data_IF_700528877030
#
_entry.id   IF_700528877030
#
_cell.length_a   1.000
_cell.length_b   1.000
_cell.length_c   1.000
_cell.angle_alpha   90.00
_cell.angle_beta   90.00
_cell.angle_gamma   90.00
#
_symmetry.space_group_name_H-M   'P 1'
#
loop_
_entity.id
_entity.type
_entity.pdbx_description
1 polymer ?
#
# COMPACT_ATOMS: atom_id res chain seq x y z
N UNK A 1 14.31 2.22 -9.59
CA UNK A 1 13.53 3.46 -10.66
C UNK A 1 11.77 3.43 -9.84
N UNK A 2 11.33 2.43 -11.00
CA UNK A 2 9.89 2.28 -11.15
C UNK A 2 9.52 1.43 -9.74
N UNK A 3 10.47 0.40 -8.79
CA UNK A 3 9.79 0.73 -7.44
C UNK A 3 9.90 1.80 -6.37
N UNK A 4 10.83 2.58 -6.44
CA UNK A 4 11.26 3.81 -5.58
C UNK A 4 9.77 5.13 -6.16
N UNK A 5 9.26 5.43 -7.49
CA UNK A 5 8.16 5.75 -7.18
C UNK A 5 7.02 5.58 -7.04
N UNK A 6 6.50 3.88 -7.10
CA UNK A 6 5.53 3.18 -7.11
C UNK A 6 5.49 3.01 -5.78
N UNK A 7 7.00 3.55 -4.31
CA UNK A 7 6.69 3.52 -2.97
C UNK A 7 6.40 5.62 -2.69
N UNK A 8 6.47 5.67 -3.64
CA UNK A 8 6.59 7.56 -3.40
C UNK A 8 4.97 7.92 -3.33
N UNK A 9 4.34 6.89 -4.51
CA UNK A 9 2.87 7.16 -5.21
C UNK A 9 2.15 6.55 -4.26
N UNK A 10 2.72 5.26 -2.94
CA UNK A 10 1.77 4.65 -2.29
C UNK A 10 1.81 5.65 -1.04
N UNK A 11 2.62 6.81 -0.57
CA UNK A 11 2.26 7.43 0.43
C UNK A 11 1.60 8.96 -0.07
N UNK A 12 1.28 8.95 -1.20
CA UNK A 12 0.20 9.94 -1.79
C UNK A 12 -1.28 9.74 -1.35
N UNK A 13 -1.52 8.70 -1.00
CA UNK A 13 -2.57 7.90 -0.46
C UNK A 13 -3.28 8.49 1.04
N UNK A 14 -3.89 8.43 1.65
CA UNK A 14 -4.49 8.52 3.20
C UNK A 14 -3.92 6.54 3.46
N UNK A 15 -3.07 7.07 5.16
CA UNK A 15 -2.52 5.85 5.84
C UNK A 15 -3.67 5.30 6.07
N UNK A 16 -3.89 3.92 6.21
CA UNK A 16 -4.66 3.09 6.84
C UNK A 16 -4.27 2.35 7.92
N UNK A 17 -4.93 2.01 8.53
CA UNK A 17 -4.73 0.70 9.29
C UNK A 17 -5.30 -0.50 9.39
N UNK A 18 -4.45 -1.58 9.58
CA UNK A 18 -4.99 -2.80 8.81
C UNK A 18 -4.10 -3.48 7.68
N UNK A 19 -4.46 -4.87 7.66
CA UNK A 19 -3.89 -5.55 6.48
C UNK A 19 -5.02 -6.24 5.71
N UNK A 20 -5.90 -5.80 5.94
CA UNK A 20 -7.17 -6.92 5.01
C UNK A 20 -7.45 -6.00 3.88
N UNK A 21 -6.89 -6.53 2.78
CA UNK A 21 -7.45 -6.14 1.38
C UNK A 21 -8.31 -7.20 0.69
N UNK A 22 -9.52 -6.23 -0.41
CA UNK A 22 -10.28 -6.55 -1.34
C UNK A 22 -9.35 -6.04 -2.58
N UNK A 23 -8.86 -7.47 -3.14
CA UNK A 23 -8.71 -7.05 -4.91
C UNK A 23 -9.86 -7.09 -5.67
N UNK A 24 -10.15 -6.06 -6.73
CA UNK A 24 -11.48 -6.20 -7.16
C UNK A 24 -10.73 -6.37 -8.86
N UNK A 25 -11.13 -6.99 -9.42
CA UNK A 25 -10.81 -7.04 -11.16
C UNK A 25 -11.47 -7.45 -11.51
N UNK A 26 -11.47 -6.99 -12.93
CA UNK A 26 -12.21 -7.40 -14.42
C UNK A 26 -10.99 -8.99 -15.49
N UNK A 27 -10.11 -9.11 -14.68
CA UNK A 27 -9.68 -10.18 -15.30
C UNK A 27 -8.16 -11.22 -14.05
N UNK A 28 -9.01 -12.55 -14.20
CA UNK A 28 -8.63 -13.03 -12.87
C UNK A 28 -6.60 -13.47 -13.25
N UNK A 29 -5.57 -13.11 -13.82
CA UNK A 29 -4.59 -13.25 -14.03
C UNK A 29 -3.81 -12.06 -12.97
N UNK A 30 -3.85 -11.17 -13.48
CA UNK A 30 -3.57 -10.18 -12.61
C UNK A 30 -3.56 -9.98 -11.31
N UNK A 31 -4.78 -10.64 -11.03
CA UNK A 31 -5.45 -10.87 -9.56
C UNK A 31 -4.81 -11.98 -8.49
N UNK A 32 -4.14 -12.79 -9.07
CA UNK A 32 -3.74 -13.80 -8.78
C UNK A 32 -2.05 -13.07 -8.14
N UNK A 33 -1.32 -12.84 -9.27
CA UNK A 33 0.05 -11.95 -8.93
C UNK A 33 0.00 -10.69 -7.96
N UNK A 34 -1.24 -10.67 -7.80
CA UNK A 34 -1.47 -9.46 -6.74
C UNK A 34 -1.37 -9.77 -5.53
N UNK A 35 -2.16 -10.75 -5.77
CA UNK A 35 -2.52 -11.72 -3.98
C UNK A 35 -1.14 -12.01 -3.63
N UNK A 36 -0.60 -13.31 -4.67
CA UNK A 36 0.57 -13.92 -4.16
C UNK A 36 1.73 -12.37 -3.93
N UNK A 37 1.70 -11.70 -4.49
CA UNK A 37 2.84 -10.52 -4.12
C UNK A 37 2.74 -10.15 -1.96
N UNK A 38 1.37 -9.67 -1.97
CA UNK A 38 0.06 -9.09 -1.26
C UNK A 38 0.42 -9.36 0.29
N UNK A 39 0.18 -10.99 0.11
CA UNK A 39 0.65 -12.13 0.97
C UNK A 39 1.63 -12.26 1.54
N UNK A 40 2.77 -12.48 0.23
CA UNK A 40 4.13 -12.42 0.51
C UNK A 40 5.19 -11.04 1.54
N UNK A 41 3.90 -10.06 1.21
CA UNK A 41 4.38 -8.73 1.67
C UNK A 41 3.74 -8.64 3.22
N UNK A 42 3.21 -9.71 3.68
CA UNK A 42 2.43 -10.10 5.03
C UNK A 42 0.45 -9.37 5.32
N UNK A 43 0.18 -9.16 3.88
CA UNK A 43 -0.84 -8.31 3.78
C UNK A 43 -1.90 -9.73 3.95
N UNK A 44 -3.31 -9.81 4.22
CA UNK A 44 -4.36 -10.22 3.98
C UNK A 44 -5.57 -10.16 2.69
N UNK A 45 -5.68 -11.08 2.41
CA UNK A 45 -6.54 -11.21 1.38
C UNK A 45 -7.96 -12.29 1.99
N UNK A 46 -8.70 -11.42 2.44
CA UNK A 46 -10.17 -12.28 3.57
C UNK A 46 -10.72 -12.55 2.66
N UNK A 47 -10.82 -13.61 2.90
CA UNK A 47 -12.08 -14.08 1.97
C UNK A 47 -13.59 -13.89 2.55
N UNK A 48 -14.41 -12.86 1.23
CA UNK A 48 -15.61 -12.40 1.34
C UNK A 48 -16.72 -13.43 1.26
N UNK A 49 -17.62 -13.66 1.78
CA UNK A 49 -19.14 -14.69 2.32
C UNK A 49 -20.28 -13.95 3.01
N UNK A 50 -21.21 -14.78 2.91
CA UNK A 50 -22.55 -14.73 3.90
C UNK A 50 -23.70 -13.55 2.91
N UNK A 51 -24.30 -13.25 3.35
CA UNK A 51 -25.64 -12.15 3.03
C UNK A 51 -25.42 -10.78 2.11
N UNK A 52 -24.59 -10.34 2.52
CA UNK A 52 -23.73 -8.65 1.54
C UNK A 52 -22.82 -9.37 0.20
N UNK A 53 -22.32 -10.47 0.68
CA UNK A 53 -21.36 -11.11 -0.90
C UNK A 53 -22.66 -11.64 -1.17
N UNK A 54 -24.22 -12.51 -1.15
CA UNK A 54 -24.67 -12.98 -1.66
C UNK A 54 -25.66 -12.04 -2.64
N UNK A 55 -25.87 -10.50 -1.65
CA UNK A 55 -26.53 -9.68 -2.37
C UNK A 55 -25.22 -9.28 -3.14
N UNK A 56 -24.27 -8.81 -3.37
CA UNK A 56 -23.65 -8.09 -4.40
C UNK A 56 -23.25 -9.09 -5.38
N UNK A 57 -23.12 -10.39 -5.02
CA UNK A 57 -23.56 -11.26 -6.75
C UNK A 57 -24.50 -10.94 -7.37
N UNK A 58 -25.81 -11.12 -6.79
CA UNK A 58 -27.06 -11.09 -7.57
C UNK A 58 -26.92 -9.51 -8.24
N UNK A 59 -26.11 -8.55 -8.14
CA UNK A 59 -25.97 -7.48 -9.40
C UNK A 59 -25.11 -7.48 -9.71
N UNK A 60 -24.14 -8.45 -10.34
CA UNK A 60 -23.26 -8.87 -11.04
C UNK A 60 -23.71 -9.74 -12.20
N UNK A 61 -23.01 -9.61 -13.33
CA UNK A 61 -23.34 -10.85 -13.95
C UNK A 61 -23.17 -12.26 -13.93
N UNK A 62 -23.94 -13.47 -14.56
CA UNK A 62 -23.46 -13.98 -13.99
C UNK A 62 -22.12 -15.06 -14.25
N UNK A 63 -21.14 -15.57 -13.90
CA UNK A 63 -19.68 -16.07 -13.45
C UNK A 63 -19.15 -15.06 -13.18
N UNK A 64 -19.75 -13.97 -12.53
CA UNK A 64 -18.68 -13.47 -11.91
C UNK A 64 -18.43 -13.68 -10.19
N UNK A 65 -17.55 -13.47 -9.49
CA UNK A 65 -17.35 -14.32 -8.24
C UNK A 65 -16.83 -12.82 -6.99
N UNK A 66 -17.08 -13.49 -5.87
CA UNK A 66 -17.28 -12.20 -4.87
C UNK A 66 -16.04 -12.52 -3.80
N UNK A 67 -15.63 -13.45 -3.78
CA UNK A 67 -14.99 -14.50 -2.46
C UNK A 67 -13.73 -13.37 -2.31
N UNK A 68 -13.48 -12.50 -2.90
CA UNK A 68 -11.86 -11.80 -3.00
C UNK A 68 -10.61 -12.67 -3.33
N UNK A 69 -10.07 -12.51 -4.70
CA UNK A 69 -10.06 -11.31 -5.38
C UNK A 69 -11.61 -11.26 -5.91
N UNK A 70 -12.25 -10.46 -6.22
CA UNK A 70 -13.77 -10.01 -6.42
C UNK A 70 -13.81 -9.67 -8.08
N UNK A 71 -14.23 -10.78 -9.11
CA UNK A 71 -13.92 -10.77 -10.59
C UNK A 71 -14.99 -10.54 -11.01
N UNK A 72 -15.42 -9.21 -11.66
CA UNK A 72 -17.02 -8.81 -11.69
C UNK A 72 -16.40 -9.21 -13.57
N UNK A 73 -15.89 -9.81 -13.89
CA UNK A 73 -15.67 -10.57 -15.94
C UNK A 73 -15.35 -9.05 -16.22
N UNK A 74 -14.80 -9.26 -17.83
CA UNK A 74 -14.17 -8.71 -18.85
C UNK A 74 -15.51 -7.29 -19.32
N UNK A 75 -16.40 -7.88 -19.30
CA UNK A 75 -17.54 -7.79 -19.79
C UNK A 75 -18.33 -6.88 -18.66
N UNK A 76 -17.89 -6.39 -17.22
CA UNK A 76 -18.51 -5.82 -16.57
C UNK A 76 -18.48 -4.51 -16.53
N UNK A 77 -19.41 -3.65 -15.82
CA UNK A 77 -20.01 -2.18 -16.22
C UNK A 77 -19.26 -1.49 -15.24
N UNK A 78 -18.74 -0.02 -15.66
CA UNK A 78 -19.09 0.77 -14.73
C UNK A 78 -19.50 1.11 -13.34
N UNK A 79 -20.75 0.78 -13.77
CA UNK A 79 -21.78 0.81 -12.46
C UNK A 79 -21.69 -0.52 -11.35
N UNK A 80 -21.21 -1.68 -12.15
CA UNK A 80 -21.26 -2.49 -11.68
C UNK A 80 -19.77 -2.47 -10.17
N UNK A 81 -18.86 -2.08 -10.99
CA UNK A 81 -17.35 -1.17 -10.33
C UNK A 81 -17.62 -0.89 -9.37
N UNK A 82 -18.59 0.43 -9.80
CA UNK A 82 -18.81 1.59 -8.37
C UNK A 82 -19.77 0.74 -7.33
N UNK A 83 -20.38 -0.13 -7.87
CA UNK A 83 -20.99 -1.08 -7.24
C UNK A 83 -20.05 -2.07 -6.01
N UNK A 84 -19.15 -2.81 -6.30
CA UNK A 84 -18.46 -3.36 -5.67
C UNK A 84 -17.58 -2.65 -4.39
N UNK A 85 -17.35 -1.42 -5.04
CA UNK A 85 -16.35 -0.36 -4.41
C UNK A 85 -17.31 0.15 -2.85
N UNK A 86 -18.46 0.50 -3.30
CA UNK A 86 -19.32 0.71 -2.64
C UNK A 86 -19.53 0.12 -1.33
N UNK A 87 -19.63 -1.44 -1.69
CA UNK A 87 -19.77 -2.55 -0.56
C UNK A 87 -18.02 -2.63 0.41
N UNK A 88 -17.15 -2.86 -0.15
CA UNK A 88 -16.20 -3.14 0.08
C UNK A 88 -15.84 -2.23 1.16
N UNK A 89 -16.40 -0.97 0.69
CA UNK A 89 -16.17 0.84 1.18
C UNK A 89 -17.11 0.24 2.75
N UNK A 90 -18.16 -0.08 2.59
CA UNK A 90 -19.33 -0.08 3.97
C UNK A 90 -20.41 -0.98 4.03
N UNK A 91 -19.82 -1.99 3.83
CA UNK A 91 -20.75 -3.48 3.93
C UNK A 91 -19.91 -4.51 4.39
N UNK A 92 -18.65 -4.70 4.33
CA UNK A 92 -17.14 -5.46 4.59
C UNK A 92 -16.17 -4.90 5.53
N UNK A 93 -16.82 -4.67 6.58
CA UNK A 93 -15.81 -4.45 7.42
C UNK A 93 -14.96 -4.80 7.90
N UNK A 94 -14.43 -6.44 7.54
CA UNK A 94 -13.03 -6.83 7.34
C UNK A 94 -12.22 -6.32 6.37
N UNK A 95 -12.88 -5.14 5.51
CA UNK A 95 -11.73 -4.98 4.56
C UNK A 95 -11.04 -3.47 5.32
N UNK A 96 -9.66 -3.53 4.89
CA UNK A 96 -8.80 -2.06 5.21
C UNK A 96 -8.69 -1.54 3.83
N UNK A 97 -8.58 -1.60 3.48
CA UNK A 97 -7.77 -0.84 2.08
C UNK A 97 -8.69 -2.28 0.69
N UNK A 98 -8.61 -1.45 -0.78
CA UNK A 98 -8.70 -1.86 -1.72
C UNK A 98 -7.42 -1.33 -3.07
N UNK A 99 -7.51 -2.90 -3.92
CA UNK A 99 -6.90 -2.46 -4.90
C UNK A 99 -8.12 -2.84 -6.54
N UNK A 100 -7.66 -1.98 -7.27
CA UNK A 100 -8.80 -2.15 -7.98
C UNK A 100 -7.77 -1.97 -9.63
N UNK A 101 -7.84 -3.59 -9.91
CA UNK A 101 -7.17 -3.55 -11.12
C UNK A 101 -8.33 -3.56 -12.22
N UNK A 102 -8.12 -2.26 -13.49
CA UNK A 102 -8.32 -2.49 -14.33
C UNK A 102 -7.75 -2.23 -15.72
N UNK A 103 -7.40 -2.87 -16.55
CA UNK A 103 -7.02 -2.92 -17.65
C UNK A 103 -7.76 -3.03 -18.91
N UNK A 104 -7.43 -2.46 -20.45
CA UNK A 104 -8.19 -2.69 -21.38
C UNK A 104 -8.60 -3.95 -21.86
N UNK A 105 -9.82 -4.63 -21.50
CA UNK A 105 -10.38 -5.84 -22.23
C UNK A 105 -10.62 -5.50 -23.85
N UNK A 106 -9.82 -4.23 -24.57
CA UNK A 106 -10.20 -4.19 -25.93
C UNK A 106 -11.47 -4.18 -26.73
N UNK A 107 -12.29 -4.12 -25.33
CA UNK A 107 -13.93 -4.49 -26.74
C UNK A 107 -14.43 -3.36 -26.50
N UNK A 108 -14.34 -2.42 -25.44
CA UNK A 108 -14.76 -0.93 -25.54
C UNK A 108 -13.93 0.03 -24.98
N UNK A 109 -13.83 1.57 -25.45
CA UNK A 109 -13.02 2.29 -24.77
C UNK A 109 -13.68 2.74 -23.09
N UNK A 110 -12.89 2.39 -22.31
CA UNK A 110 -12.69 2.49 -20.59
C UNK A 110 -12.96 4.02 -19.58
N UNK A 111 -13.21 5.04 -20.44
CA UNK A 111 -12.96 6.41 -20.05
C UNK A 111 -14.15 6.25 -18.73
N UNK A 112 -14.80 5.93 -18.89
CA UNK A 112 -16.38 5.89 -17.67
C UNK A 112 -15.76 4.64 -16.64
N UNK A 113 -15.33 3.54 -16.71
CA UNK A 113 -14.60 2.83 -15.70
C UNK A 113 -14.38 4.02 -14.85
N UNK A 114 -12.99 4.54 -15.59
CA UNK A 114 -11.80 5.31 -14.59
C UNK A 114 -12.58 6.40 -14.12
N UNK A 115 -13.53 7.28 -14.74
CA UNK A 115 -14.11 8.24 -13.94
C UNK A 115 -14.69 7.85 -13.24
N UNK A 116 -15.78 6.32 -12.77
CA UNK A 116 -16.04 6.28 -11.74
C UNK A 116 -15.22 5.48 -10.43
N UNK A 117 -14.22 5.34 -11.42
CA UNK A 117 -13.05 4.92 -10.05
C UNK A 117 -12.73 6.35 -9.64
N UNK A 118 -12.27 6.95 -10.36
CA UNK A 118 -11.54 8.42 -9.88
C UNK A 118 -12.82 9.20 -8.66
N UNK A 119 -14.13 8.82 -9.28
CA UNK A 119 -15.17 9.33 -8.43
C UNK A 119 -14.77 8.73 -7.07
N UNK A 120 -15.01 7.60 -7.01
CA UNK A 120 -15.28 6.56 -5.86
C UNK A 120 -13.89 6.58 -5.14
N UNK A 121 -12.52 7.03 -5.83
CA UNK A 121 -11.57 7.21 -4.85
C UNK A 121 -11.34 8.61 -4.22
N UNK A 122 -12.22 9.88 -4.66
CA UNK A 122 -12.68 11.13 -3.52
C UNK A 122 -13.77 10.93 -2.44
N UNK A 123 -14.65 9.53 -2.44
CA UNK A 123 -15.89 9.48 -2.07
C UNK A 123 -15.66 8.40 -1.06
N UNK A 124 -14.68 7.54 -0.99
CA UNK A 124 -14.66 6.23 -0.14
C UNK A 124 -13.74 6.41 0.93
N UNK A 125 -14.28 5.93 2.05
CA UNK A 125 -13.87 6.31 3.51
C UNK A 125 -12.21 5.17 3.55
N UNK A 126 -12.34 4.56 2.68
CA UNK A 126 -10.94 3.40 2.88
C UNK A 126 -10.38 3.30 1.52
N UNK A 127 -8.82 3.39 1.41
CA UNK A 127 -8.29 4.35 0.42
C UNK A 127 -8.10 3.03 -0.69
N UNK A 128 -8.46 3.59 -2.17
CA UNK A 128 -8.10 2.74 -3.18
C UNK A 128 -6.94 2.62 -4.15
N UNK A 129 -5.80 1.94 -4.26
CA UNK A 129 -5.34 1.71 -4.98
C UNK A 129 -5.71 1.19 -6.45
N UNK A 130 -5.30 1.94 -7.62
CA UNK A 130 -5.85 1.65 -8.70
C UNK A 130 -4.75 1.35 -9.19
N UNK A 131 -4.76 -0.35 -10.28
CA UNK A 131 -3.59 -1.01 -10.78
C UNK A 131 -3.67 -0.84 -12.32
N UNK A 132 -3.52 -0.02 -13.23
CA UNK A 132 -3.96 0.27 -14.46
C UNK A 132 -3.00 -0.51 -15.86
N UNK A 133 -2.58 -1.82 -15.90
CA UNK A 133 -1.83 -2.03 -16.51
C UNK A 133 -1.44 -2.14 -18.34
N UNK A 134 -2.63 -1.34 -19.02
CA UNK A 134 -2.99 -1.38 -19.98
C UNK A 134 -2.50 -0.05 -20.34
N UNK A 135 -1.49 0.64 -20.03
CA UNK A 135 -0.81 1.95 -20.28
C UNK A 135 -0.39 2.54 -21.90
N UNK A 136 -0.43 1.21 -22.32
CA UNK A 136 0.39 1.65 -23.77
C UNK A 136 -0.98 1.34 -24.97
N UNK A 137 -1.92 0.71 -24.66
CA UNK A 137 -3.15 0.79 -25.11
C UNK A 137 -3.84 1.66 -24.88
N UNK A 138 -4.52 1.91 -23.62
CA UNK A 138 -5.30 2.94 -22.82
C UNK A 138 -4.57 4.28 -22.80
N UNK A 139 -3.69 4.74 -23.25
CA UNK A 139 -2.48 5.57 -22.49
C UNK A 139 -3.81 6.88 -22.50
N UNK A 140 -4.65 7.59 -23.91
CA UNK A 140 -5.22 8.23 -23.51
C UNK A 140 -6.28 8.60 -22.25
N UNK A 141 -6.91 6.98 -22.19
CA UNK A 141 -8.18 7.00 -20.60
C UNK A 141 -6.70 7.64 -19.45
N UNK A 142 -5.79 6.74 -20.14
CA UNK A 142 -4.72 6.83 -18.26
C UNK A 142 -4.55 8.27 -17.92
N UNK A 143 -4.56 8.64 -19.33
CA UNK A 143 -3.41 9.87 -19.24
C UNK A 143 -5.04 11.22 -18.63
N UNK A 144 -5.70 10.88 -18.76
CA UNK A 144 -7.39 11.25 -19.02
C UNK A 144 -7.24 11.34 -16.71
N UNK A 145 -7.36 10.37 -16.97
CA UNK A 145 -7.55 9.55 -15.23
C UNK A 145 -6.52 10.54 -14.60
N UNK A 146 -5.04 10.82 -14.60
CA UNK A 146 -4.70 11.26 -14.40
C UNK A 146 -4.41 12.86 -14.44
N UNK A 147 -5.39 13.55 -15.34
CA UNK A 147 -5.39 14.74 -15.55
C UNK A 147 -6.82 15.43 -14.46
N UNK A 148 -7.44 13.75 -14.08
CA UNK A 148 -8.27 14.26 -13.55
C UNK A 148 -7.87 14.15 -11.61
N UNK A 149 -6.26 13.69 -11.31
CA UNK A 149 -5.78 14.55 -9.87
C UNK A 149 -5.62 13.28 -9.50
N UNK A 150 -5.34 11.80 -10.29
CA UNK A 150 -5.13 10.99 -9.79
C UNK A 150 -3.64 9.82 -9.98
N UNK A 151 -3.30 9.88 -8.88
CA UNK A 151 -2.52 8.40 -9.21
C UNK A 151 -2.76 7.09 -9.30
N UNK A 152 -1.55 6.51 -10.24
CA UNK A 152 -2.00 5.06 -10.85
C UNK A 152 -0.82 3.85 -10.12
N UNK A 153 -0.73 2.95 -10.41
CA UNK A 153 -0.03 1.93 -10.41
C UNK A 153 -0.15 0.64 -11.65
N UNK A 154 1.38 0.86 -12.27
CA UNK A 154 1.08 0.29 -13.66
C UNK A 154 1.31 -1.14 -13.78
N UNK A 155 1.79 -1.94 -12.32
CA UNK A 155 1.94 -3.50 -12.38
C UNK A 155 1.44 -3.81 -11.39
N UNK A 156 0.83 -4.78 -11.26
CA UNK A 156 0.34 -5.18 -9.64
C UNK A 156 1.76 -5.89 -8.91
N UNK A 157 2.73 -6.63 -9.21
CA UNK A 157 3.79 -6.95 -8.72
C UNK A 157 4.65 -6.32 -8.46
N UNK A 158 5.05 -5.22 -8.49
CA UNK A 158 5.75 -3.75 -8.38
C UNK A 158 5.11 -3.68 -7.17
N UNK A 159 3.83 -2.89 -7.55
CA UNK A 159 2.82 -2.54 -6.21
C UNK A 159 2.85 -3.28 -5.09
N UNK A 160 2.83 -4.53 -5.12
CA UNK A 160 2.88 -5.57 -3.92
C UNK A 160 3.83 -6.07 -3.17
N UNK A 161 4.90 -5.87 -3.92
CA UNK A 161 6.69 -5.42 -3.64
C UNK A 161 6.87 -4.42 -2.96
N UNK A 162 6.10 -3.19 -3.56
CA UNK A 162 6.00 -1.57 -2.32
C UNK A 162 5.82 -1.58 -1.33
N UNK A 163 4.65 -2.38 -1.14
CA UNK A 163 3.97 -2.52 -0.26
C UNK A 163 4.62 -3.10 0.50
N UNK A 164 5.10 -4.52 0.36
CA UNK A 164 5.92 -5.21 1.56
C UNK A 164 6.91 -4.58 1.98
N UNK A 165 7.47 -3.95 1.07
CA UNK A 165 9.07 -3.08 1.77
C UNK A 165 8.49 -1.92 2.44
N UNK A 166 7.00 -1.18 2.58
CA UNK A 166 6.53 -0.17 3.48
C UNK A 166 6.46 -1.05 4.92
N UNK A 167 6.15 -2.03 4.77
CA UNK A 167 5.14 -2.76 5.65
C UNK A 167 6.64 -3.20 6.75
N UNK A 168 7.47 -3.80 5.98
CA UNK A 168 8.78 -4.11 6.49
C UNK A 168 10.02 -3.41 7.23
N UNK A 169 9.04 -1.83 6.48
CA UNK A 169 10.09 -0.89 7.50
C UNK A 169 9.43 -0.27 8.53
N UNK A 170 10.80 -0.88 9.46
CA UNK A 170 10.54 -0.37 10.74
C UNK A 170 9.83 1.38 11.11
N UNK A 171 9.13 1.49 11.79
CA UNK A 171 8.67 3.03 12.23
C UNK A 171 9.85 3.40 12.85
N UNK A 172 9.92 4.98 12.82
CA UNK A 172 11.32 5.41 13.46
C UNK A 172 10.62 5.31 14.84
N UNK A 173 11.56 5.51 15.96
CA UNK A 173 11.53 5.32 17.34
C UNK A 173 10.64 6.60 18.11
N UNK A 174 9.90 6.32 19.29
CA UNK A 174 9.19 7.43 19.50
C UNK A 174 10.64 8.30 20.61
N UNK A 175 10.30 9.03 20.78
CA UNK A 175 10.81 10.46 21.85
C UNK A 175 11.24 9.05 23.23
N UNK A 176 10.32 8.81 23.70
CA UNK A 176 10.21 7.94 24.27
C UNK A 176 11.30 6.26 24.46
N UNK A 177 11.99 6.30 23.42
CA UNK A 177 12.88 4.79 22.95
C UNK A 177 14.52 5.77 22.99
N UNK A 178 14.61 7.25 23.14
CA UNK A 178 16.10 7.83 23.02
C UNK A 178 16.50 7.29 23.83
N UNK A 179 17.70 6.88 23.73
CA UNK A 179 18.90 6.17 24.31
C UNK A 179 19.09 7.89 25.19
N UNK A 180 19.09 7.65 26.87
CA UNK A 180 19.45 8.52 27.84
C UNK A 180 20.90 8.98 27.47
N UNK A 181 21.33 9.89 27.07
CA UNK A 181 22.45 10.75 26.89
C UNK A 181 22.94 11.95 28.17
N UNK A 182 24.24 11.19 28.79
CA UNK A 182 24.22 12.25 30.09
C UNK A 182 25.72 13.49 29.22
N UNK A 183 24.58 14.58 28.54
CA UNK A 183 25.40 15.57 27.85
C UNK A 183 26.53 16.08 28.72
N UNK A 184 26.10 16.38 30.21
CA UNK A 184 27.20 17.37 30.92
C UNK A 184 28.40 16.20 31.61
N UNK A 185 28.14 15.10 31.32
CA UNK A 185 29.28 14.32 31.85
C UNK A 185 30.27 13.90 30.64
N UNK A 186 29.30 13.84 29.24
CA UNK A 186 30.16 14.11 28.04
C UNK A 186 31.25 15.27 27.44
N UNK A 187 30.59 16.24 28.02
CA UNK A 187 31.42 17.80 27.70
C UNK A 187 32.45 17.93 28.81
N UNK A 188 32.24 17.52 30.08
CA UNK A 188 33.28 16.89 31.09
C UNK A 188 34.51 16.14 30.38
N UNK A 189 34.13 14.94 29.82
CA UNK A 189 35.18 13.71 29.31
C UNK A 189 36.16 14.52 27.90
N UNK A 190 35.07 15.57 27.04
CA UNK A 190 35.65 15.95 26.19
C UNK A 190 36.61 17.09 26.10
N UNK A 191 36.06 17.90 27.61
CA UNK A 191 36.80 18.77 28.24
C UNK A 191 38.58 18.63 28.27
N UNK A 192 38.95 17.22 28.71
CA UNK A 192 39.82 16.70 29.53
C UNK A 192 40.39 15.83 29.13
N UNK A 193 40.02 16.04 27.47
CA UNK A 193 40.65 14.65 26.20
C UNK A 193 42.03 15.35 25.68
N UNK A 194 43.01 14.97 25.36
CA UNK A 194 43.93 15.71 24.55
C UNK A 194 43.79 15.24 23.06
N UNK A 195 44.53 16.61 22.05
CA UNK A 195 44.36 15.83 21.19
C UNK A 195 44.51 14.86 20.24
N UNK A 196 43.62 14.22 19.19
CA UNK A 196 44.28 13.12 18.69
C UNK A 196 43.79 12.05 19.00
N UNK A 197 44.18 10.90 19.30
CA UNK A 197 43.37 9.03 19.44
C UNK A 197 43.09 8.86 20.81
N UNK A 198 41.94 8.86 21.41
CA UNK A 198 41.79 8.57 23.01
C UNK A 198 42.38 7.13 23.30
N UNK A 199 42.46 7.04 24.48
CA UNK A 199 42.84 5.91 25.08
C UNK A 199 41.65 4.99 25.15
N UNK A 200 41.83 3.58 24.87
CA UNK A 200 40.39 2.74 25.45
C UNK A 200 39.58 3.19 27.02
N UNK A 201 40.25 3.67 27.93
CA UNK A 201 39.44 3.89 29.23
C UNK A 201 38.63 5.02 28.74
N UNK A 202 38.99 6.14 28.05
CA UNK A 202 38.34 7.59 28.16
C UNK A 202 37.53 7.50 27.05
N UNK A 203 37.48 6.64 25.70
CA UNK A 203 36.63 6.18 24.83
C UNK A 203 35.45 5.26 25.30
N UNK A 204 36.07 4.33 26.42
CA UNK A 204 34.57 3.39 27.15
C UNK A 204 33.46 4.28 27.91
N UNK A 205 34.37 5.65 28.82
CA UNK A 205 33.25 6.34 29.40
C UNK A 205 32.80 7.32 29.02
N UNK A 206 32.99 8.17 27.62
CA UNK A 206 32.57 8.50 26.09
C UNK A 206 31.35 7.88 25.88
N UNK A 207 31.54 6.51 25.39
CA UNK A 207 30.94 5.55 24.78
C UNK A 207 29.78 4.89 26.01
N UNK A 208 30.06 4.92 27.84
CA UNK A 208 28.84 4.70 28.20
C UNK A 208 27.95 5.93 28.54
N UNK A 209 28.64 7.45 28.80
CA UNK A 209 27.65 8.24 29.34
C UNK A 209 26.68 8.78 27.95
N UNK A 210 27.62 8.34 26.40
CA UNK A 210 26.32 8.57 25.25
C UNK A 210 25.16 7.21 25.61
N UNK A 211 25.52 6.40 26.11
CA UNK A 211 24.27 5.33 26.42
C UNK A 211 24.68 4.26 25.52
N UNK A 212 26.03 4.14 24.47
CA UNK A 212 26.03 3.43 23.59
C UNK A 212 27.16 2.32 24.40
N UNK A 213 26.39 0.89 23.85
CA UNK A 213 26.64 -0.55 24.27
C UNK A 213 28.34 -0.63 23.05
N UNK A 214 29.35 -1.48 24.40
CA UNK A 214 30.58 -1.48 23.54
C UNK A 214 30.74 -2.84 24.29
N UNK A 215 31.75 -3.31 23.59
CA UNK A 215 32.48 -4.69 24.53
C UNK A 215 33.56 -3.86 25.64
N UNK A 216 33.27 -5.03 26.66
CA UNK A 216 33.69 -4.89 28.10
C UNK A 216 34.76 -5.64 28.11
N UNK A 217 36.26 -5.16 28.21
CA UNK A 217 37.49 -6.28 27.93
C UNK A 217 37.46 -7.11 30.05
#
# INVERSE_FOLDING_TARGET
>A
REELCTVGNIFTYPEFEGKNIAIITHAGGPAVMLTDALSKAGMNIPHIEGAMADELLGKLFAGSAVGNPIDFLATGTPEQLGTIIDYCDTKFDNIDAMCVIFGTPGLAPIYEAYRVLSEKMKTSKKPIFPILPSTLVAGDEVKEFVEMGNTYFADETVFGNAVGRIVATPKAANEEDTVKIDVEKIREIISRCPDGYLDVKLMNELLDAAGINHAVD
#
